data_IF_511889709971
#
_entry.id   IF_511889709971
#
_cell.length_a   1.000
_cell.length_b   1.000
_cell.length_c   1.000
_cell.angle_alpha   90.00
_cell.angle_beta   90.00
_cell.angle_gamma   90.00
#
_symmetry.space_group_name_H-M   'P 1'
#
loop_
_entity.id
_entity.type
_entity.pdbx_description
1 polymer ?
#
# COMPACT_ATOMS: atom_id res chain seq x y z
N UNK A 1 -19.92 -10.69 59.45
CA UNK A 1 -19.10 -11.32 57.91
C UNK A 1 -19.14 -10.48 57.22
N UNK A 2 -18.17 -9.88 56.89
CA UNK A 2 -18.04 -8.84 55.62
C UNK A 2 -17.54 -9.69 54.52
N UNK A 3 -17.84 -9.85 53.33
CA UNK A 3 -17.31 -10.49 52.11
C UNK A 3 -16.74 -9.65 51.52
N UNK A 4 -15.26 -9.82 51.11
CA UNK A 4 -14.84 -8.97 50.04
C UNK A 4 -14.76 -9.21 48.58
N UNK A 5 -15.63 -7.98 48.09
CA UNK A 5 -15.35 -8.32 46.53
C UNK A 5 -14.18 -8.29 45.58
N UNK A 6 -13.49 -9.51 45.15
CA UNK A 6 -12.31 -9.25 44.53
C UNK A 6 -12.66 -8.84 42.85
N UNK A 7 -12.42 -7.49 42.68
CA UNK A 7 -12.81 -6.89 41.50
C UNK A 7 -11.38 -7.35 40.31
N UNK A 8 -12.12 -8.67 39.67
CA UNK A 8 -10.66 -8.61 39.02
C UNK A 8 -10.72 -8.14 37.50
N UNK A 9 -9.78 -7.14 37.25
CA UNK A 9 -9.27 -6.85 36.61
C UNK A 9 -8.85 -7.24 35.30
N UNK A 10 -9.53 -7.65 34.29
CA UNK A 10 -8.99 -8.42 33.22
C UNK A 10 -8.69 -7.41 32.15
N UNK A 11 -7.02 -6.38 32.33
CA UNK A 11 -6.15 -5.84 31.53
C UNK A 11 -6.51 -6.97 30.22
N UNK A 12 -7.08 -6.41 29.25
CA UNK A 12 -7.10 -6.88 27.85
C UNK A 12 -5.88 -6.23 27.18
N UNK A 13 -4.96 -6.89 27.11
CA UNK A 13 -3.39 -7.19 26.59
C UNK A 13 -3.78 -6.63 24.85
N UNK A 14 -4.52 -5.98 24.12
CA UNK A 14 -4.32 -5.45 22.94
C UNK A 14 -3.49 -5.81 22.33
N UNK A 15 -2.75 -7.42 22.35
CA UNK A 15 -1.85 -7.20 21.97
C UNK A 15 -1.94 -6.76 20.03
N UNK A 16 -1.33 -5.97 19.61
CA UNK A 16 -0.70 -5.38 18.29
C UNK A 16 -0.41 -6.76 17.18
N UNK A 17 -1.70 -7.22 16.99
CA UNK A 17 -1.00 -8.12 15.86
C UNK A 17 -0.45 -7.03 14.37
N UNK A 18 0.98 -7.76 14.57
CA UNK A 18 1.57 -7.05 13.59
C UNK A 18 0.29 -7.80 11.86
N UNK A 19 0.39 -6.92 11.38
CA UNK A 19 -0.64 -7.85 10.23
C UNK A 19 0.64 -8.20 9.21
N UNK A 20 0.10 -9.75 8.72
CA UNK A 20 1.15 -9.99 7.28
C UNK A 20 1.24 -9.31 6.29
N UNK A 21 0.15 -8.85 5.95
CA UNK A 21 0.61 -7.81 4.52
C UNK A 21 -0.27 -6.50 5.01
N UNK A 22 0.83 -5.40 5.00
CA UNK A 22 1.03 -4.11 5.29
C UNK A 22 0.28 -3.63 3.69
N UNK A 23 -0.93 -2.55 3.88
CA UNK A 23 -1.36 -1.86 2.11
C UNK A 23 -1.20 -0.36 2.80
N UNK A 24 -0.58 0.35 1.34
CA UNK A 24 -0.01 1.66 1.37
C UNK A 24 -0.47 2.31 -0.07
N UNK A 25 -1.40 3.24 -0.11
CA UNK A 25 -1.33 3.88 -1.06
C UNK A 25 -0.36 5.05 -1.04
N UNK A 26 0.22 5.34 -2.89
CA UNK A 26 1.06 6.43 -2.68
C UNK A 26 0.57 7.33 -3.44
N UNK A 27 0.18 8.23 -3.37
CA UNK A 27 -1.28 9.38 -3.73
C UNK A 27 -0.37 9.56 -5.48
N UNK A 28 0.86 9.80 -5.18
CA UNK A 28 2.13 10.67 -6.26
C UNK A 28 2.10 9.82 -7.17
N UNK A 29 2.25 8.59 -6.61
CA UNK A 29 1.90 7.88 -8.47
C UNK A 29 0.91 7.14 -8.37
N UNK A 30 -0.26 7.32 -7.56
CA UNK A 30 -1.89 6.60 -7.78
C UNK A 30 -1.16 5.13 -7.77
N UNK A 31 -0.35 4.57 -7.01
CA UNK A 31 -0.34 3.09 -6.63
C UNK A 31 -0.99 2.50 -5.60
N UNK A 32 -1.52 1.53 -5.04
CA UNK A 32 -1.54 0.85 -4.00
C UNK A 32 -0.20 -0.54 -3.69
N UNK A 33 0.36 -0.34 -2.79
CA UNK A 33 1.38 -1.49 -2.30
C UNK A 33 0.85 -2.23 -1.63
N UNK A 34 0.98 -3.32 -1.65
CA UNK A 34 1.03 -4.47 -0.32
C UNK A 34 2.10 -5.21 -0.16
N UNK A 35 2.59 -4.88 0.61
CA UNK A 35 3.77 -5.43 1.04
C UNK A 35 3.64 -6.59 2.29
N UNK A 36 4.42 -7.54 2.72
CA UNK A 36 4.22 -8.70 3.43
C UNK A 36 5.55 -8.79 4.22
N UNK A 37 4.73 -9.20 5.49
CA UNK A 37 5.90 -8.89 6.62
C UNK A 37 7.38 -10.01 6.10
N UNK A 38 8.56 -9.19 6.60
CA UNK A 38 9.93 -10.04 6.50
C UNK A 38 9.94 -11.66 6.83
N UNK A 39 9.83 -12.09 5.87
CA UNK A 39 10.08 -13.71 6.35
C UNK A 39 11.36 -14.34 6.69
N UNK A 40 12.04 -14.41 7.77
CA UNK A 40 13.41 -14.70 7.93
C UNK A 40 13.67 -16.24 7.38
N UNK A 41 14.79 -16.43 6.34
CA UNK A 41 15.31 -17.96 7.21
C UNK A 41 16.86 -17.93 7.33
N UNK A 42 17.15 -18.86 8.12
CA UNK A 42 18.49 -19.33 8.45
C UNK A 42 19.34 -20.50 8.01
N UNK A 43 20.23 -20.40 7.58
CA UNK A 43 21.32 -21.63 7.27
C UNK A 43 23.01 -20.93 7.54
N UNK A 44 23.92 -22.35 8.33
CA UNK A 44 24.71 -22.04 8.73
C UNK A 44 25.84 -20.70 9.09
N UNK A 45 24.89 -20.09 10.10
CA UNK A 45 25.18 -18.79 10.56
C UNK A 45 24.94 -17.70 9.69
N UNK A 46 24.02 -17.79 8.68
CA UNK A 46 23.59 -16.59 7.80
C UNK A 46 22.14 -16.18 7.36
N UNK A 47 21.61 -15.48 8.12
CA UNK A 47 19.93 -14.92 7.97
C UNK A 47 20.33 -14.26 6.92
N UNK A 48 19.01 -14.73 6.03
CA UNK A 48 18.14 -14.06 4.86
C UNK A 48 16.36 -13.52 5.28
N UNK A 49 16.53 -12.30 4.95
CA UNK A 49 14.88 -11.54 5.13
C UNK A 49 14.49 -11.74 3.50
N UNK A 50 13.34 -11.81 3.04
CA UNK A 50 12.48 -12.29 2.35
C UNK A 50 11.22 -11.18 2.37
N UNK A 51 10.67 -10.33 1.51
CA UNK A 51 9.71 -9.40 1.85
C UNK A 51 9.55 -8.99 0.01
N UNK A 52 8.08 -9.43 -0.25
CA UNK A 52 7.42 -9.84 -0.98
C UNK A 52 6.47 -8.31 -1.38
N UNK A 53 5.91 -7.54 -2.27
CA UNK A 53 5.51 -6.58 -2.63
C UNK A 53 4.67 -6.63 -3.94
N UNK A 54 3.55 -6.59 -3.70
CA UNK A 54 2.34 -6.01 -5.09
C UNK A 54 2.02 -4.78 -5.33
N UNK A 55 1.73 -4.36 -6.66
CA UNK A 55 1.50 -2.84 -6.46
C UNK A 55 0.75 -3.50 -7.32
N UNK A 56 -0.22 -2.45 -7.24
CA UNK A 56 -1.82 -2.62 -8.34
C UNK A 56 -1.89 -0.38 -8.42
N UNK A 57 -2.25 -0.39 -9.14
CA UNK A 57 -2.96 1.15 -10.04
C UNK A 57 -4.19 1.46 -9.34
N UNK A 58 -3.89 2.46 -8.44
CA UNK A 58 -5.06 3.25 -8.22
C UNK A 58 -5.34 2.36 -6.41
N UNK A 59 -6.52 2.80 -5.95
CA UNK A 59 -7.05 2.18 -4.78
C UNK A 59 -7.86 0.68 -5.04
N UNK A 60 -7.10 0.03 -5.88
CA UNK A 60 -7.72 -1.69 -5.88
C UNK A 60 -6.98 -2.74 -5.76
N UNK A 61 -7.54 -3.66 -5.22
CA UNK A 61 -6.27 -4.96 -5.31
C UNK A 61 -6.82 -5.72 -6.80
N UNK A 62 -5.70 -5.68 -7.41
CA UNK A 62 -5.36 -6.16 -8.66
C UNK A 62 -4.93 -7.38 -8.66
N UNK A 63 -5.05 -8.72 -10.10
CA UNK A 63 -4.12 -9.17 -10.96
C UNK A 63 -2.88 -8.92 -10.98
N UNK A 64 -1.51 -9.02 -10.51
CA UNK A 64 -0.60 -8.23 -10.97
C UNK A 64 -0.04 -9.51 -12.05
N UNK A 65 0.85 -8.44 -12.90
CA UNK A 65 1.62 -9.38 -13.65
C UNK A 65 2.92 -10.18 -12.91
N UNK A 66 3.72 -9.30 -11.85
CA UNK A 66 4.57 -9.32 -11.26
C UNK A 66 4.49 -9.01 -9.94
N UNK A 67 5.29 -9.86 -8.89
CA UNK A 67 5.79 -9.73 -7.55
C UNK A 67 6.93 -9.33 -7.24
N UNK A 68 7.08 -8.44 -6.55
CA UNK A 68 8.46 -7.65 -6.23
C UNK A 68 8.88 -8.20 -5.41
N UNK A 69 9.98 -9.05 -5.57
CA UNK A 69 10.58 -9.94 -4.06
C UNK A 69 12.21 -9.29 -3.63
N UNK A 70 12.07 -9.10 -2.38
CA UNK A 70 13.35 -8.28 -1.90
C UNK A 70 13.54 -9.24 -0.92
N UNK A 71 15.20 -9.78 -1.71
CA UNK A 71 16.22 -10.69 0.04
C UNK A 71 17.24 -9.84 0.37
N UNK A 72 16.74 -9.94 1.69
CA UNK A 72 18.32 -8.69 2.10
C UNK A 72 19.21 -10.03 3.22
N UNK A 73 20.31 -9.43 3.05
CA UNK A 73 21.09 -9.81 3.78
C UNK A 73 22.40 -8.84 5.05
N UNK A 74 22.41 -9.03 6.07
CA UNK A 74 23.51 -7.97 6.86
C UNK A 74 24.81 -8.84 7.36
N UNK A 75 25.52 -8.79 6.78
CA UNK A 75 27.24 -9.21 7.41
C UNK A 75 28.41 -8.38 7.43
N UNK A 76 29.45 -8.96 7.24
CA UNK A 76 30.47 -8.04 7.21
C UNK A 76 31.32 -8.29 5.80
N UNK A 77 30.26 -8.72 5.36
CA UNK A 77 31.35 -9.51 3.68
C UNK A 77 30.02 -9.34 2.89
N UNK A 78 30.08 -9.41 1.62
CA UNK A 78 29.20 -9.77 0.55
C UNK A 78 28.37 -11.11 0.42
N UNK A 79 27.37 -11.35 0.65
CA UNK A 79 27.21 -12.30 0.56
C UNK A 79 26.37 -13.21 -0.47
N UNK A 80 25.89 -11.87 -1.72
CA UNK A 80 25.46 -12.47 -3.10
C UNK A 80 25.91 -11.79 -4.05
N UNK A 81 27.15 -11.39 -4.16
CA UNK A 81 27.70 -10.96 -5.29
C UNK A 81 28.51 -12.08 -6.13
N UNK A 82 28.36 -12.23 -6.84
CA UNK A 82 28.52 -13.57 -8.18
C UNK A 82 27.91 -14.66 -7.63
N UNK A 83 26.53 -14.93 -6.86
CA UNK A 83 26.39 -15.86 -6.46
C UNK A 83 25.00 -15.99 -7.20
N UNK A 84 24.74 -16.62 -7.62
CA UNK A 84 23.00 -17.66 -8.31
C UNK A 84 22.54 -17.84 -7.17
N UNK A 85 21.08 -16.77 -8.12
CA UNK A 85 19.58 -17.07 -7.10
C UNK A 85 18.66 -18.12 -7.35
N UNK A 86 18.45 -18.93 -7.05
CA UNK A 86 16.22 -19.28 -7.78
C UNK A 86 16.02 -19.66 -6.39
N UNK A 87 14.49 -20.36 -6.28
CA UNK A 87 13.38 -20.82 -6.04
C UNK A 87 13.50 -21.95 -6.52
N UNK A 88 13.54 -22.96 -5.71
CA UNK A 88 13.25 -24.64 -5.88
C UNK A 88 12.19 -25.02 -5.37
N UNK A 89 10.91 -25.47 -5.53
CA UNK A 89 10.29 -25.94 -5.35
C UNK A 89 9.83 -27.34 -5.84
N UNK A 90 8.61 -28.33 -5.50
CA UNK A 90 8.68 -29.37 -6.13
C UNK A 90 7.96 -29.22 -7.80
N UNK A 91 7.65 -28.19 -7.71
CA UNK A 91 7.08 -28.05 -9.37
C UNK A 91 7.86 -27.23 -9.98
N UNK A 92 9.31 -27.03 -9.66
CA UNK A 92 10.24 -26.81 -10.40
C UNK A 92 11.16 -25.67 -10.08
N UNK A 93 12.15 -25.45 -10.75
CA UNK A 93 13.07 -24.67 -10.31
C UNK A 93 12.99 -22.85 -11.45
N UNK A 94 12.86 -22.00 -10.04
CA UNK A 94 12.38 -20.32 -10.64
C UNK A 94 14.10 -19.81 -10.59
N UNK A 95 14.43 -19.58 -11.66
CA UNK A 95 15.92 -18.68 -11.66
C UNK A 95 15.38 -17.37 -11.69
N UNK A 96 16.37 -16.61 -9.97
CA UNK A 96 16.39 -15.18 -9.87
C UNK A 96 17.00 -14.69 -10.10
N UNK A 97 18.60 -14.98 -11.45
CA UNK A 97 19.48 -14.53 -11.11
C UNK A 97 19.38 -12.63 -12.31
N UNK A 98 18.70 -12.55 -13.24
CA UNK A 98 18.07 -11.42 -13.81
C UNK A 98 17.44 -10.50 -12.97
N UNK A 99 18.30 -9.49 -12.20
CA UNK A 99 18.08 -7.71 -11.97
C UNK A 99 18.27 -7.40 -10.86
N UNK A 100 18.19 -6.18 -10.55
CA UNK A 100 18.69 -4.91 -9.35
C UNK A 100 19.29 -5.34 -8.27
N UNK A 101 20.88 -5.73 -8.06
CA UNK A 101 21.64 -6.27 -7.15
C UNK A 101 21.80 -4.21 -6.31
N UNK A 102 21.60 -4.15 -5.13
CA UNK A 102 21.80 -2.89 -4.63
C UNK A 102 22.00 -3.34 -3.27
N UNK A 103 23.05 -2.27 -2.76
CA UNK A 103 23.98 -2.62 -1.51
C UNK A 103 24.26 -1.13 -0.78
N UNK A 104 23.88 -1.80 0.48
CA UNK A 104 24.24 0.15 1.26
C UNK A 104 25.12 -0.93 2.65
N UNK A 105 26.05 0.27 2.92
CA UNK A 105 27.20 0.21 3.83
C UNK A 105 26.61 0.83 4.84
N UNK A 106 26.18 0.08 6.03
CA UNK A 106 26.00 1.12 7.03
C UNK A 106 26.90 0.74 8.06
N UNK A 107 28.26 1.92 8.66
CA UNK A 107 28.50 1.91 10.05
C UNK A 107 27.86 1.87 10.85
N UNK A 108 27.31 0.60 12.09
CA UNK A 108 26.57 1.23 12.92
C UNK A 108 27.65 1.77 14.18
N UNK A 109 27.32 2.41 14.61
CA UNK A 109 28.37 2.98 15.80
C UNK A 109 28.66 1.87 16.64
N UNK A 110 29.50 1.52 16.68
CA UNK A 110 30.58 1.30 17.66
C UNK A 110 29.86 -0.53 18.56
N UNK A 111 30.17 -1.28 17.49
CA UNK A 111 29.69 -2.25 18.74
C UNK A 111 30.69 -2.52 20.05
N UNK A 112 29.98 -2.58 21.26
CA UNK A 112 31.10 -2.61 22.59
C UNK A 112 32.40 -3.26 22.28
N UNK A 113 32.36 -4.12 20.96
CA UNK A 113 33.82 -4.82 20.76
C UNK A 113 35.00 -4.19 19.52
N UNK A 114 34.47 -2.80 19.29
CA UNK A 114 35.15 -1.98 17.88
C UNK A 114 35.40 -2.53 16.69
N UNK A 115 34.05 -4.03 16.16
CA UNK A 115 34.71 -4.59 15.70
C UNK A 115 33.55 -3.72 14.54
N UNK A 116 34.08 -2.94 13.11
CA UNK A 116 33.39 -2.98 11.47
C UNK A 116 32.35 -2.81 11.42
N UNK A 117 31.94 -2.21 10.25
CA UNK A 117 30.67 -2.14 9.64
C UNK A 117 29.95 -3.17 9.63
N UNK A 118 28.89 -3.15 8.81
CA UNK A 118 27.57 -4.00 8.90
C UNK A 118 27.64 -3.41 7.54
N UNK A 119 27.85 -4.53 6.19
CA UNK A 119 27.18 -4.07 4.95
C UNK A 119 25.82 -5.09 4.72
N UNK A 120 24.94 -4.14 4.30
CA UNK A 120 23.51 -4.77 3.78
C UNK A 120 23.51 -4.57 2.44
N UNK A 121 23.03 -6.16 1.81
CA UNK A 121 22.56 -5.86 0.95
C UNK A 121 21.09 -6.41 0.32
N UNK A 122 20.88 -5.75 -0.83
CA UNK A 122 19.27 -6.14 -0.96
C UNK A 122 19.58 -6.50 -2.49
N UNK A 123 18.91 -7.73 -2.43
CA UNK A 123 18.61 -8.28 -4.19
C UNK A 123 17.11 -8.12 -4.12
N UNK A 124 17.13 -7.39 -5.51
CA UNK A 124 15.25 -6.81 -5.73
C UNK A 124 15.22 -8.29 -7.18
N UNK A 125 14.02 -8.47 -7.66
CA UNK A 125 13.84 -9.79 -8.26
C UNK A 125 12.24 -9.20 -8.84
N UNK A 126 11.57 -8.82 -9.69
CA UNK A 126 10.10 -9.33 -10.22
C UNK A 126 10.30 -10.75 -10.46
N UNK A 127 9.22 -11.61 -9.91
CA UNK A 127 9.15 -12.96 -10.12
C UNK A 127 7.54 -12.69 -10.56
N UNK A 128 7.38 -13.23 -12.20
CA UNK A 128 5.84 -13.74 -12.74
C UNK A 128 4.63 -14.04 -11.25
N UNK A 129 3.50 -13.51 -11.72
CA UNK A 129 2.70 -14.12 -10.26
C UNK A 129 2.46 -15.52 -10.12
N UNK A 130 2.17 -16.25 -11.29
CA UNK A 130 2.31 -17.81 -11.43
C UNK A 130 3.84 -18.57 -10.70
N UNK A 131 4.46 -17.98 -10.99
CA UNK A 131 6.02 -18.82 -10.08
C UNK A 131 6.04 -18.44 -8.94
N UNK A 132 5.62 -16.79 -8.59
CA UNK A 132 5.42 -16.88 -6.87
C UNK A 132 3.86 -17.66 -6.54
N UNK A 133 3.19 -17.81 -7.22
CA UNK A 133 2.52 -18.31 -7.01
C UNK A 133 2.88 -20.06 -6.52
N UNK A 134 3.53 -20.44 -7.54
CA UNK A 134 4.82 -21.97 -7.43
C UNK A 134 5.27 -22.05 -5.96
N UNK A 135 5.77 -21.05 -5.60
CA UNK A 135 6.66 -20.77 -4.56
C UNK A 135 5.96 -21.15 -2.58
N UNK A 136 4.54 -19.88 -3.17
CA UNK A 136 3.89 -19.38 -2.06
C UNK A 136 3.15 -20.50 -1.57
N UNK A 137 2.88 -21.63 -2.34
CA UNK A 137 1.73 -22.53 -2.20
C UNK A 137 2.53 -24.28 -2.52
N UNK A 138 3.56 -24.21 -2.54
CA UNK A 138 4.62 -25.41 -2.84
C UNK A 138 4.82 -26.19 -1.53
N UNK A 139 4.62 -27.50 -1.22
CA UNK A 139 5.07 -27.90 0.41
C UNK A 139 5.88 -27.96 0.45
N UNK A 140 7.29 -27.68 -0.24
CA UNK A 140 8.64 -27.43 0.35
C UNK A 140 9.15 -26.53 -0.58
N UNK A 141 9.51 -25.39 -0.06
CA UNK A 141 10.38 -24.22 -1.20
C UNK A 141 11.80 -23.72 -0.38
N UNK A 142 12.16 -23.78 -1.11
CA UNK A 142 13.76 -23.45 -1.20
C UNK A 142 14.09 -22.23 -1.71
N UNK A 143 14.86 -21.18 -1.21
CA UNK A 143 15.63 -20.70 -1.79
C UNK A 143 17.39 -20.83 -1.69
N UNK A 144 17.95 -20.70 -3.05
CA UNK A 144 19.55 -21.59 -3.17
C UNK A 144 20.10 -19.89 -3.41
N UNK A 145 20.97 -19.70 -2.71
CA UNK A 145 21.92 -18.75 -3.05
C UNK A 145 23.34 -19.46 -3.02
N UNK A 146 24.31 -20.09 -4.05
CA UNK A 146 24.97 -20.29 -4.35
C UNK A 146 24.77 -22.25 -3.74
N UNK A 147 25.97 -22.50 -3.06
CA UNK A 147 26.27 -23.46 -2.07
C UNK A 147 25.46 -23.04 -0.70
N UNK A 148 24.31 -22.09 -0.57
CA UNK A 148 23.41 -21.84 0.51
C UNK A 148 22.05 -22.45 -0.08
N UNK A 149 21.38 -23.13 1.08
CA UNK A 149 20.00 -23.68 0.86
C UNK A 149 19.34 -23.26 2.08
N UNK A 150 18.07 -22.17 1.71
CA UNK A 150 16.85 -21.36 2.92
C UNK A 150 15.86 -22.08 2.87
N UNK A 151 15.66 -23.05 3.30
CA UNK A 151 14.13 -23.77 3.22
C UNK A 151 13.24 -22.40 3.83
N UNK A 152 12.32 -22.58 3.19
CA UNK A 152 11.21 -21.01 3.31
C UNK A 152 10.41 -22.13 3.73
N UNK A 153 9.89 -22.18 5.01
CA UNK A 153 8.39 -23.14 5.85
C UNK A 153 7.40 -22.47 5.42
N UNK A 154 6.07 -23.52 5.80
CA UNK A 154 4.95 -23.07 5.56
C UNK A 154 4.05 -21.88 6.17
N UNK A 155 4.91 -21.78 7.00
CA UNK A 155 4.22 -20.65 8.42
C UNK A 155 4.74 -19.73 7.56
N UNK A 156 6.00 -19.28 7.46
CA UNK A 156 6.58 -18.29 6.53
C UNK A 156 5.88 -17.50 5.45
N UNK A 157 5.77 -18.83 4.71
CA UNK A 157 4.95 -18.31 2.89
C UNK A 157 3.38 -17.85 3.34
N UNK A 158 2.99 -17.96 4.56
CA UNK A 158 1.49 -17.45 4.75
C UNK A 158 1.35 -16.16 4.31
N UNK A 159 1.82 -14.98 4.49
CA UNK A 159 2.07 -13.83 4.44
C UNK A 159 2.04 -13.19 2.60
N UNK A 160 2.75 -14.34 2.04
CA UNK A 160 2.73 -14.71 -0.03
C UNK A 160 1.17 -14.74 0.02
N UNK A 161 0.56 -16.12 0.60
CA UNK A 161 -0.74 -17.17 -0.37
C UNK A 161 -1.58 -15.50 0.31
N UNK A 162 -1.52 -14.24 1.59
CA UNK A 162 -2.04 -13.79 1.52
C UNK A 162 -2.35 -12.25 0.85
N UNK A 163 -1.26 -12.42 -0.12
CA UNK A 163 -0.45 -11.11 -1.10
C UNK A 163 -1.65 -11.60 -1.81
N UNK A 164 -1.30 -12.97 -2.37
CA UNK A 164 -2.15 -13.32 -3.78
C UNK A 164 -3.42 -13.51 -3.63
N UNK A 165 -4.03 -13.36 -2.87
CA UNK A 165 -6.05 -13.88 -2.30
C UNK A 165 -6.31 -12.29 -2.31
N UNK A 166 -7.16 -12.16 -2.93
CA UNK A 166 -8.23 -10.51 -2.85
C UNK A 166 -8.81 -10.60 -1.20
N UNK A 167 -9.75 -11.54 -1.37
CA UNK A 167 -10.11 -11.78 0.57
C UNK A 167 -9.80 -11.94 1.63
N UNK A 168 -8.85 -12.51 1.43
CA UNK A 168 -7.97 -12.44 2.91
C UNK A 168 -6.74 -10.89 2.75
N UNK A 169 -6.23 -10.41 1.81
CA UNK A 169 -6.20 -8.79 1.99
C UNK A 169 -7.06 -8.26 2.39
N UNK A 170 -8.52 -8.16 1.96
CA UNK A 170 -9.50 -7.65 2.68
C UNK A 170 -9.38 -7.67 4.24
N UNK A 171 -9.39 -8.95 4.51
CA UNK A 171 -9.47 -9.11 5.83
C UNK A 171 -8.42 -9.01 7.40
N UNK A 172 -7.33 -7.97 6.78
CA UNK A 172 -6.48 -7.36 7.33
C UNK A 172 -6.71 -5.73 7.06
N UNK A 173 -7.56 -5.13 6.08
CA UNK A 173 -7.88 -3.85 6.10
C UNK A 173 -9.04 -3.26 7.30
N UNK A 174 -8.81 -2.06 7.94
CA UNK A 174 -10.09 -1.36 8.10
C UNK A 174 -11.37 -1.20 7.01
N UNK A 175 -12.59 -1.22 7.87
CA UNK A 175 -13.50 -1.08 7.39
C UNK A 175 -13.49 -0.08 6.08
N UNK A 176 -13.11 1.24 6.31
CA UNK A 176 -12.90 2.48 5.14
C UNK A 176 -12.23 1.74 4.24
N UNK A 177 -10.89 1.64 4.08
CA UNK A 177 -9.98 0.68 3.32
C UNK A 177 -10.85 -0.44 2.83
N UNK A 178 -11.91 -1.51 3.34
CA UNK A 178 -12.53 -2.40 3.16
C UNK A 178 -13.49 -2.45 2.00
N UNK A 179 -14.25 -0.87 2.38
CA UNK A 179 -15.36 0.02 1.20
C UNK A 179 -14.63 0.41 -0.27
N UNK A 180 -12.70 0.98 -0.02
CA UNK A 180 -12.57 0.98 -1.20
C UNK A 180 -11.65 0.47 -2.04
N UNK A 181 -11.19 -0.45 -1.27
CA UNK A 181 -10.68 -1.69 -1.96
C UNK A 181 -11.38 -2.82 -2.65
N UNK A 182 -12.30 -3.01 -1.44
CA UNK A 182 -13.44 -4.47 -1.94
C UNK A 182 -14.10 -4.04 -2.98
N UNK A 183 -14.05 -2.97 -3.99
CA UNK A 183 -15.02 -2.37 -5.41
C UNK A 183 -13.74 -3.58 -6.54
N UNK A 184 -14.12 -3.81 -7.51
CA UNK A 184 -13.80 -4.58 -8.75
C UNK A 184 -13.24 -3.55 -9.19
N UNK A 185 -11.88 -3.66 -9.78
CA UNK A 185 -10.85 -2.78 -11.16
C UNK A 185 -12.27 -2.15 -11.75
N UNK A 186 -12.96 -2.60 -12.49
CA UNK A 186 -14.32 -2.10 -13.44
C UNK A 186 -15.25 -1.34 -12.39
N UNK A 187 -15.64 -1.53 -11.82
CA UNK A 187 -16.45 -1.00 -10.37
C UNK A 187 -15.97 0.44 -10.03
N UNK A 188 -14.64 0.54 -9.89
CA UNK A 188 -13.89 1.51 -9.48
C UNK A 188 -13.59 2.57 -10.16
N UNK A 189 -13.24 2.13 -11.37
CA UNK A 189 -13.51 2.79 -12.73
C UNK A 189 -14.75 3.53 -13.26
N UNK A 190 -15.88 2.80 -13.17
CA UNK A 190 -17.23 3.59 -13.72
C UNK A 190 -17.49 4.65 -12.47
N UNK A 191 -17.41 4.35 -11.22
CA UNK A 191 -17.35 5.10 -10.41
C UNK A 191 -16.77 6.44 -10.14
N UNK A 192 -15.04 6.37 -10.61
CA UNK A 192 -14.11 7.77 -11.44
C UNK A 192 -15.35 8.09 -12.06
N UNK A 193 -15.14 7.77 -13.35
CA UNK A 193 -15.97 8.31 -14.56
C UNK A 193 -17.40 9.12 -13.74
N UNK A 194 -18.26 8.22 -13.00
CA UNK A 194 -19.40 9.00 -12.78
C UNK A 194 -19.12 10.32 -11.69
N UNK A 195 -18.11 10.16 -10.98
CA UNK A 195 -17.85 11.39 -10.31
C UNK A 195 -17.11 12.19 -10.59
N UNK A 196 -16.78 12.29 -11.76
CA UNK A 196 -16.05 13.11 -13.02
C UNK A 196 -17.28 14.40 -13.72
N UNK A 197 -18.20 13.01 -14.46
CA UNK A 197 -19.61 13.43 -14.76
C UNK A 197 -20.25 14.31 -14.27
N UNK A 198 -20.32 14.16 -12.73
CA UNK A 198 -21.32 14.67 -11.53
C UNK A 198 -20.51 15.49 -11.59
N UNK A 199 -19.19 16.19 -11.05
CA UNK A 199 -18.14 17.36 -11.44
C UNK A 199 -19.00 18.30 -12.60
N UNK A 200 -18.38 17.56 -13.67
CA UNK A 200 -18.93 18.47 -14.73
C UNK A 200 -20.13 18.99 -15.38
N UNK A 201 -20.84 18.14 -14.37
CA UNK A 201 -22.21 18.66 -15.07
C UNK A 201 -22.96 19.70 -13.76
N UNK A 202 -22.24 19.61 -12.49
CA UNK A 202 -22.23 20.53 -11.55
C UNK A 202 -21.50 22.03 -11.84
N UNK A 203 -20.54 21.68 -12.89
CA UNK A 203 -19.76 22.83 -13.33
C UNK A 203 -20.73 23.64 -14.14
N UNK A 204 -20.88 23.10 -15.12
CA UNK A 204 -21.76 23.49 -16.46
C UNK A 204 -22.86 24.33 -15.75
N UNK A 205 -23.42 23.40 -15.33
CA UNK A 205 -25.06 24.07 -14.24
C UNK A 205 -24.21 25.38 -13.55
N UNK A 206 -23.45 25.78 -12.90
CA UNK A 206 -23.13 26.85 -12.23
C UNK A 206 -22.79 27.77 -13.02
N UNK A 207 -22.17 27.98 -14.01
CA UNK A 207 -21.61 28.36 -15.69
C UNK A 207 -22.87 29.11 -16.17
N UNK A 208 -23.72 28.10 -16.41
CA UNK A 208 -25.61 28.21 -17.33
C UNK A 208 -26.30 29.36 -16.02
N UNK A 209 -26.11 29.01 -14.70
CA UNK A 209 -26.72 29.53 -13.95
C UNK A 209 -25.93 31.38 -13.41
N UNK A 210 -24.86 31.13 -13.49
CA UNK A 210 -24.31 32.22 -13.54
C UNK A 210 -24.46 33.90 -14.58
N UNK A 211 -24.29 33.09 -15.73
CA UNK A 211 -25.18 33.36 -16.69
C UNK A 211 -25.99 34.54 -16.89
N UNK A 212 -26.78 33.56 -16.25
CA UNK A 212 -28.12 34.23 -15.99
C UNK A 212 -28.10 35.25 -15.39
N UNK A 213 -27.87 35.56 -13.61
CA UNK A 213 -27.25 35.96 -12.31
C UNK A 213 -26.61 37.28 -12.25
N UNK A 214 -25.98 37.12 -13.18
CA UNK A 214 -24.16 37.76 -13.03
C UNK A 214 -24.58 39.54 -13.30
N UNK A 215 -25.75 39.34 -14.10
CA UNK A 215 -26.36 40.77 -14.36
C UNK A 215 -27.65 41.51 -13.57
N UNK A 216 -28.16 40.42 -12.86
CA UNK A 216 -28.91 40.91 -11.97
C UNK A 216 -28.94 41.68 -11.06
N UNK A 217 -29.67 42.96 -10.61
CA UNK A 217 -29.26 43.76 -9.08
C UNK A 217 -30.52 43.26 -8.36
N UNK A 218 -30.70 42.03 -8.41
CA UNK A 218 -31.63 41.55 -6.86
C UNK A 218 -30.78 40.64 -6.06
N UNK A 219 -30.34 41.07 -5.18
CA UNK A 219 -29.32 40.22 -4.00
C UNK A 219 -30.10 38.55 -3.71
N UNK A 220 -31.48 38.57 -4.24
CA UNK A 220 -31.28 37.70 -3.60
C UNK A 220 -31.17 36.09 -4.72
N UNK A 221 -31.04 36.75 -6.28
CA UNK A 221 -30.58 36.00 -7.28
C UNK A 221 -29.15 35.39 -7.08
N UNK A 222 -28.21 36.31 -6.34
CA UNK A 222 -26.84 36.02 -5.93
C UNK A 222 -26.87 35.12 -4.84
N UNK A 223 -27.85 35.44 -3.45
CA UNK A 223 -28.13 34.50 -2.54
C UNK A 223 -28.34 32.92 -2.83
N UNK A 224 -29.09 33.16 -3.56
CA UNK A 224 -29.93 31.42 -4.53
C UNK A 224 -28.75 30.83 -5.38
N UNK A 225 -27.81 31.55 -5.81
CA UNK A 225 -26.98 31.11 -7.00
C UNK A 225 -25.96 30.72 -5.48
N UNK A 226 -25.15 31.25 -4.84
CA UNK A 226 -23.94 30.87 -3.82
C UNK A 226 -24.39 29.86 -2.49
N UNK A 227 -26.23 29.49 -2.33
CA UNK A 227 -26.43 28.64 -1.49
C UNK A 227 -26.56 26.84 -2.44
N UNK A 228 -26.57 27.11 -4.29
CA UNK A 228 -26.56 26.13 -4.42
C UNK A 228 -25.18 26.01 -5.40
N UNK A 229 -24.40 26.81 -5.64
CA UNK A 229 -23.24 26.34 -6.13
C UNK A 229 -22.16 27.37 -5.39
N UNK A 230 -21.50 26.46 -4.23
CA UNK A 230 -20.66 27.53 -3.10
C UNK A 230 -19.21 27.46 -3.43
N UNK A 231 -18.68 26.59 -3.69
CA UNK A 231 -17.38 25.83 -4.39
C UNK A 231 -17.37 26.24 -5.93
N UNK A 232 -18.09 26.99 -6.54
CA UNK A 232 -18.45 27.16 -7.97
C UNK A 232 -16.91 28.32 -8.01
N UNK A 233 -16.14 28.16 -9.75
CA UNK A 233 -15.58 29.82 -9.88
C UNK A 233 -16.13 30.94 -9.66
N UNK A 234 -17.45 30.67 -9.61
CA UNK A 234 -17.88 32.16 -9.69
C UNK A 234 -18.86 32.33 -8.63
N UNK A 235 -18.24 31.79 -7.42
CA UNK A 235 -18.96 32.11 -5.83
C UNK A 235 -17.89 33.28 -5.26
N UNK A 236 -16.61 33.45 -6.19
CA UNK A 236 -16.22 35.19 -5.54
C UNK A 236 -16.71 36.08 -6.34
N UNK A 237 -16.68 36.22 -7.52
CA UNK A 237 -17.57 37.45 -8.40
C UNK A 237 -18.95 37.46 -7.55
N UNK A 238 -19.71 36.61 -7.35
CA UNK A 238 -21.23 36.52 -7.01
C UNK A 238 -20.95 37.01 -5.66
N UNK A 239 -20.03 36.81 -4.53
CA UNK A 239 -19.79 37.48 -3.03
C UNK A 239 -19.72 39.08 -3.33
N UNK A 240 -18.74 39.43 -4.40
CA UNK A 240 -18.27 40.56 -4.50
C UNK A 240 -19.61 41.44 -5.03
N UNK A 241 -20.30 41.32 -5.89
CA UNK A 241 -21.20 41.69 -6.65
C UNK A 241 -22.53 41.96 -5.34
N UNK A 242 -22.90 40.86 -4.74
CA UNK A 242 -23.50 41.04 -3.75
C UNK A 242 -23.49 42.18 -2.52
N UNK A 243 -22.07 42.58 -2.23
CA UNK A 243 -21.60 43.00 -1.27
C UNK A 243 -21.44 44.54 -2.24
N UNK A 244 -21.35 44.87 -3.34
CA UNK A 244 -21.83 45.82 -3.73
C UNK A 244 -23.23 46.90 -3.73
N UNK A 245 -24.22 45.65 -4.70
CA UNK A 245 -25.72 46.17 -4.24
C UNK A 245 -26.40 46.17 -2.92
N UNK A 246 -25.28 45.98 -2.30
CA UNK A 246 -25.67 46.30 -0.65
C UNK A 246 -25.52 47.84 -0.30
N UNK A 247 -24.03 47.92 -0.80
CA UNK A 247 -23.28 49.46 -0.84
C UNK A 247 -24.01 50.50 -1.49
N UNK A 248 -24.99 50.18 -2.38
CA UNK A 248 -25.64 50.77 -3.46
C UNK A 248 -27.14 51.17 -2.62
N UNK A 249 -26.99 50.81 -1.81
CA UNK A 249 -28.87 50.93 -0.67
C UNK A 249 -28.94 51.42 0.49
N UNK A 250 -27.59 51.98 1.01
CA UNK A 250 -27.16 53.00 1.77
C UNK A 250 -26.97 54.20 1.38
#
# INVERSE_FOLDING_TARGET
MRIPILILATLALAACAVKPVETVYHEQEDVTRFTTQAFKAEKKNKEIKLVAVKECPGKVICSSQEIKLTITHADRFSFFKGKDLSLETEQGKINLNERDYSNSYSLRAKAKDGTGGVLTEHFLIWVTEPDFQKAAYANNSTLIVGDYSFELSSEGRVPWQILLDRERILEFMDEEQRREYGLYPHENKERKEQDVRKKRMVSEAAESTWKLVKDSNNPEDLRYFLEQFPDSPYAIPAKLKLKQLKRDKE
#
